data_IF_521870669980
#
_entry.id   IF_521870669980
#
_cell.length_a   1.000
_cell.length_b   1.000
_cell.length_c   1.000
_cell.angle_alpha   90.00
_cell.angle_beta   90.00
_cell.angle_gamma   90.00
#
_symmetry.space_group_name_H-M   'P 1'
#
loop_
_entity.id
_entity.type
_entity.pdbx_description
1 polymer ?
#
# COMPACT_ATOMS: atom_id res chain seq x y z
N UNK A 1 10.45 -10.20 12.42
CA UNK A 1 9.76 -10.30 10.98
C UNK A 1 10.46 -10.22 9.97
N UNK A 2 11.48 -9.11 10.13
CA UNK A 2 12.32 -8.96 8.42
C UNK A 2 13.55 -10.08 8.28
N UNK A 3 14.25 -10.49 9.76
CA UNK A 3 15.26 -11.25 9.09
C UNK A 3 14.73 -12.83 8.86
N UNK A 4 13.44 -13.13 9.42
CA UNK A 4 12.28 -14.38 9.07
C UNK A 4 12.05 -14.69 7.49
N UNK A 5 11.54 -13.04 7.48
CA UNK A 5 11.36 -12.93 5.90
C UNK A 5 12.25 -12.97 4.70
N UNK A 6 13.25 -12.33 4.64
CA UNK A 6 14.90 -12.39 4.18
C UNK A 6 15.15 -13.62 4.01
N UNK A 7 15.60 -14.58 5.41
CA UNK A 7 15.86 -16.17 5.27
C UNK A 7 15.02 -16.66 4.17
N UNK A 8 13.69 -16.70 4.66
CA UNK A 8 12.49 -17.70 3.23
C UNK A 8 12.82 -17.06 2.11
N UNK A 9 12.82 -16.01 1.92
CA UNK A 9 13.16 -15.08 0.35
C UNK A 9 14.60 -15.78 -0.05
N UNK A 10 15.37 -15.67 0.88
CA UNK A 10 16.97 -16.38 0.79
C UNK A 10 16.64 -17.68 0.13
N UNK A 11 16.02 -18.90 0.87
CA UNK A 11 15.94 -20.10 0.72
C UNK A 11 15.10 -20.79 -0.37
N UNK A 12 14.19 -19.47 -0.77
CA UNK A 12 13.19 -19.51 -2.25
C UNK A 12 11.69 -20.16 -1.89
N UNK A 13 11.73 -20.27 -0.71
CA UNK A 13 10.39 -20.58 -0.28
C UNK A 13 9.15 -19.44 -0.90
N UNK A 14 7.60 -20.27 -0.80
CA UNK A 14 7.12 -19.61 -1.72
C UNK A 14 5.86 -20.17 -1.03
N UNK A 15 4.62 -19.10 -1.24
CA UNK A 15 2.94 -19.24 -0.50
C UNK A 15 1.97 -19.28 -1.49
N UNK A 16 1.15 -20.11 -1.01
CA UNK A 16 0.19 -19.79 -2.12
C UNK A 16 -1.39 -19.09 -2.04
N UNK A 17 -1.07 -18.32 -0.56
CA UNK A 17 -2.13 -17.94 -0.35
C UNK A 17 -1.03 -16.50 0.83
N UNK A 18 -2.10 -15.34 1.02
CA UNK A 18 -1.12 -14.15 1.94
C UNK A 18 -1.26 -14.98 3.10
N UNK A 19 -2.81 -15.46 4.22
CA UNK A 19 -2.40 -16.44 5.09
C UNK A 19 -1.31 -17.40 5.21
N UNK A 20 -1.19 -18.63 3.99
CA UNK A 20 -0.08 -19.20 4.50
C UNK A 20 1.54 -18.40 4.47
N UNK A 21 1.54 -17.06 3.81
CA UNK A 21 3.05 -16.60 3.83
C UNK A 21 2.71 -15.96 5.63
N UNK A 22 1.91 -14.88 6.24
CA UNK A 22 1.48 -14.59 7.35
C UNK A 22 1.89 -15.31 8.45
N UNK A 23 1.70 -16.73 8.26
CA UNK A 23 1.46 -17.84 9.34
C UNK A 23 3.08 -17.88 9.15
N UNK A 24 3.76 -18.58 7.91
CA UNK A 24 5.24 -18.68 8.05
C UNK A 24 6.18 -17.78 8.54
N UNK A 25 5.48 -16.22 8.91
CA UNK A 25 6.41 -15.19 9.69
C UNK A 25 5.97 -15.55 11.02
N UNK A 26 4.66 -15.40 11.47
CA UNK A 26 4.33 -15.29 12.55
C UNK A 26 2.98 -16.20 13.23
N UNK A 27 3.05 -17.11 12.81
CA UNK A 27 2.16 -18.39 13.46
C UNK A 27 0.80 -17.94 13.03
N UNK A 28 -0.04 -18.39 13.83
CA UNK A 28 -1.73 -17.73 13.77
C UNK A 28 -2.08 -16.79 14.54
N UNK A 29 -0.87 -16.56 15.18
CA UNK A 29 -0.77 -14.59 16.07
C UNK A 29 -0.87 -13.84 14.85
N UNK A 30 -0.15 -13.61 13.87
CA UNK A 30 0.09 -12.87 12.55
C UNK A 30 -2.11 -12.85 11.55
N UNK A 31 -2.21 -13.96 11.18
CA UNK A 31 -3.26 -14.69 11.18
C UNK A 31 -4.66 -13.69 11.99
N UNK A 32 -4.46 -13.77 12.93
CA UNK A 32 -5.40 -13.12 14.24
C UNK A 32 -5.52 -11.81 14.26
N UNK A 33 -4.21 -11.15 14.08
CA UNK A 33 -4.14 -9.64 13.67
C UNK A 33 -4.86 -9.30 12.50
N UNK A 34 -5.04 -9.94 11.51
CA UNK A 34 -5.95 -9.59 10.44
C UNK A 34 -7.23 -9.35 10.27
N UNK A 35 -7.44 -10.36 12.07
CA UNK A 35 -9.28 -10.52 12.32
C UNK A 35 -9.49 -9.68 13.26
N UNK A 36 -8.83 -8.98 13.86
CA UNK A 36 -8.46 -8.31 15.45
C UNK A 36 -8.76 -6.77 14.95
N UNK A 37 -9.30 -5.82 15.76
CA UNK A 37 -8.78 -4.16 15.75
C UNK A 37 -7.33 -4.02 16.56
N UNK A 38 -6.86 -2.80 15.63
CA UNK A 38 -5.15 -2.70 16.14
C UNK A 38 -6.12 -2.25 17.84
N UNK A 39 -7.19 -1.08 18.20
CA UNK A 39 -7.67 -0.32 19.51
C UNK A 39 -7.43 -1.94 20.41
N UNK A 40 -8.25 -2.88 20.15
CA UNK A 40 -8.21 -4.34 20.87
C UNK A 40 -7.17 -5.08 21.23
N UNK A 41 -6.10 -5.15 20.28
CA UNK A 41 -4.78 -5.81 20.52
C UNK A 41 -4.07 -4.85 21.14
N UNK A 42 -3.99 -3.59 21.00
CA UNK A 42 -2.88 -2.75 21.68
C UNK A 42 -3.58 -2.70 23.42
N UNK A 43 -4.96 -2.71 23.50
CA UNK A 43 -5.12 -2.46 24.90
C UNK A 43 -4.82 -3.87 25.92
N UNK A 44 -5.38 -5.12 25.17
CA UNK A 44 -4.82 -6.45 25.60
C UNK A 44 -3.33 -6.58 25.58
N UNK A 45 -2.12 -5.64 25.24
CA UNK A 45 -0.96 -5.38 25.04
C UNK A 45 -0.56 -4.76 26.12
N UNK A 46 -1.89 -3.89 27.12
CA UNK A 46 -1.58 -3.19 28.45
C UNK A 46 -1.46 -1.34 27.99
N UNK A 47 -1.44 -0.82 26.46
CA UNK A 47 -1.44 0.34 26.02
C UNK A 47 -3.05 0.78 26.49
N UNK A 48 -2.19 2.34 26.82
CA UNK A 48 -3.52 3.08 26.85
C UNK A 48 -4.34 3.47 26.65
N UNK A 49 -5.86 3.71 26.67
CA UNK A 49 -6.39 4.32 25.62
C UNK A 49 -6.03 5.83 25.10
N UNK A 50 -5.77 6.47 26.43
CA UNK A 50 -5.51 7.71 25.92
C UNK A 50 -4.00 7.73 25.10
N UNK A 51 -3.16 6.82 25.13
CA UNK A 51 -1.64 6.41 23.89
C UNK A 51 -2.60 6.29 22.39
N UNK A 52 -3.90 5.42 22.84
CA UNK A 52 -4.58 5.11 21.44
C UNK A 52 -4.93 6.25 20.55
N UNK A 53 -5.50 7.07 21.49
CA UNK A 53 -6.01 7.50 21.02
C UNK A 53 -5.58 9.25 20.39
N UNK A 54 -4.23 9.79 21.15
CA UNK A 54 -3.70 10.63 21.02
C UNK A 54 -2.21 10.88 20.11
N UNK A 55 -1.55 9.33 20.26
CA UNK A 55 -0.54 8.81 19.21
C UNK A 55 -0.54 8.15 17.89
N UNK A 56 -1.81 6.96 18.36
CA UNK A 56 -1.86 5.97 17.34
C UNK A 56 -3.00 6.25 16.77
N UNK A 57 -3.83 6.97 16.88
CA UNK A 57 -4.98 7.23 16.10
C UNK A 57 -4.28 8.19 14.81
N UNK A 58 -3.66 9.13 15.26
CA UNK A 58 -3.15 10.24 14.30
C UNK A 58 -2.08 9.82 13.22
N UNK A 59 -1.08 8.75 13.59
CA UNK A 59 -0.70 7.87 12.88
C UNK A 59 -1.20 7.31 11.38
N UNK A 60 -2.38 6.24 12.28
CA UNK A 60 -3.12 5.45 11.31
C UNK A 60 -3.79 6.69 10.31
N UNK A 61 -4.06 7.85 10.43
CA UNK A 61 -5.29 8.80 10.20
C UNK A 61 -4.14 9.32 8.82
N UNK A 62 -2.80 9.34 8.98
CA UNK A 62 -2.08 10.19 8.14
C UNK A 62 -1.38 9.09 6.91
N UNK A 63 -1.24 7.52 7.69
CA UNK A 63 -0.86 6.58 6.27
C UNK A 63 -2.08 6.16 6.01
N UNK A 64 -3.25 5.92 6.19
CA UNK A 64 -4.30 5.16 5.87
C UNK A 64 -5.44 5.84 5.94
N UNK A 65 -5.99 7.20 6.18
CA UNK A 65 -7.19 7.89 5.85
C UNK A 65 -7.89 7.27 7.01
N UNK A 66 -7.66 6.44 8.00
CA UNK A 66 -8.54 5.63 8.48
C UNK A 66 -8.11 5.26 10.37
N UNK A 67 -9.14 5.37 10.86
CA UNK A 67 -9.13 5.06 12.46
C UNK A 67 -8.53 3.73 12.43
N UNK A 68 -8.34 4.09 14.42
CA UNK A 68 -7.90 2.73 14.74
C UNK A 68 -8.81 1.14 15.25
N UNK A 69 -9.62 1.19 14.25
CA UNK A 69 -10.84 0.40 14.34
C UNK A 69 -10.00 -0.54 12.80
N UNK A 70 -9.03 -0.46 12.27
CA UNK A 70 -8.64 -1.08 11.21
C UNK A 70 -7.89 -2.73 11.88
N UNK A 71 -7.54 -3.52 11.54
CA UNK A 71 -6.98 -4.88 11.75
C UNK A 71 -5.73 -4.11 12.35
N UNK A 72 -4.94 -5.13 13.27
CA UNK A 72 -4.03 -4.79 13.92
C UNK A 72 -2.58 -5.33 13.14
N UNK A 73 -2.74 -5.99 12.45
CA UNK A 73 -1.53 -6.23 11.64
C UNK A 73 -1.08 -4.67 10.62
N UNK A 74 -2.15 -4.43 9.76
CA UNK A 74 -2.01 -3.18 8.79
C UNK A 74 -1.92 -2.08 9.68
N UNK A 75 -2.58 -2.42 10.85
CA UNK A 75 -1.56 -0.89 12.13
C UNK A 75 -0.18 -1.21 12.49
N UNK A 76 0.34 -2.39 12.75
CA UNK A 76 1.70 -2.57 12.91
C UNK A 76 2.58 -2.24 11.81
N UNK A 77 2.44 -2.43 10.16
CA UNK A 77 2.55 -1.99 9.27
C UNK A 77 2.95 0.04 9.54
N UNK A 78 1.93 0.19 9.76
CA UNK A 78 1.64 1.41 9.90
C UNK A 78 2.13 2.59 10.96
N UNK A 79 2.99 1.47 12.06
CA UNK A 79 3.35 1.95 13.40
C UNK A 79 5.09 2.01 12.60
N UNK A 80 5.38 0.72 12.18
CA UNK A 80 6.56 1.03 12.00
C UNK A 80 7.35 1.86 10.66
N UNK A 81 6.71 2.28 10.03
CA UNK A 81 6.73 3.77 9.12
C UNK A 81 6.58 4.84 9.80
N UNK A 82 6.48 4.76 10.98
CA UNK A 82 6.50 6.20 12.31
C UNK A 82 7.63 6.09 13.06
N UNK A 83 8.66 5.32 12.55
CA UNK A 83 9.75 5.11 13.33
C UNK A 83 10.95 6.06 13.28
N UNK A 84 12.19 6.38 13.83
CA UNK A 84 13.07 7.21 13.33
C UNK A 84 13.79 6.34 12.26
N UNK A 85 14.88 7.40 11.65
CA UNK A 85 15.91 6.15 10.68
C UNK A 85 15.42 5.61 9.69
N UNK A 86 14.10 6.03 8.95
CA UNK A 86 13.36 5.83 7.84
C UNK A 86 14.42 6.41 6.76
N UNK A 87 14.65 5.15 5.43
CA UNK A 87 15.63 5.61 4.45
C UNK A 87 14.51 6.49 3.16
N UNK A 88 15.18 7.23 2.24
CA UNK A 88 14.25 7.44 0.80
C UNK A 88 15.51 7.47 -0.18
N UNK A 89 15.60 6.94 -1.10
CA UNK A 89 15.92 6.21 -2.48
C UNK A 89 16.44 8.38 -2.60
N UNK A 90 17.80 8.45 -3.11
CA UNK A 90 18.24 9.44 -3.59
C UNK A 90 18.06 10.17 -4.95
N UNK A 91 17.72 11.31 -5.38
CA UNK A 91 16.81 11.87 -6.35
C UNK A 91 14.94 11.30 -6.05
N UNK A 92 15.06 10.83 -5.23
CA UNK A 92 13.34 10.28 -5.13
C UNK A 92 12.99 8.76 -4.93
N UNK A 93 12.13 8.22 -4.04
CA UNK A 93 11.24 6.99 -4.18
C UNK A 93 10.37 7.16 -5.39
N UNK A 94 10.45 7.92 -6.39
CA UNK A 94 10.07 7.69 -7.66
C UNK A 94 10.43 7.15 -8.80
N UNK A 95 11.83 7.02 -8.32
CA UNK A 95 13.30 6.35 -8.96
C UNK A 95 12.97 4.58 -8.84
N UNK A 96 12.77 4.06 -7.64
CA UNK A 96 12.32 2.69 -7.69
C UNK A 96 11.44 2.20 -8.84
N UNK A 97 10.18 2.25 -8.75
CA UNK A 97 10.15 1.88 -10.34
C UNK A 97 10.63 1.92 -11.60
N UNK A 98 11.04 2.50 -11.73
CA UNK A 98 11.71 3.09 -13.19
C UNK A 98 13.61 2.12 -13.30
N UNK A 99 14.00 1.88 -12.01
CA UNK A 99 15.22 1.36 -11.58
C UNK A 99 14.93 -0.04 -11.85
N UNK A 100 13.50 -1.02 -11.24
CA UNK A 100 13.59 -1.74 -11.35
C UNK A 100 13.47 -2.30 -12.95
N UNK A 101 12.04 -1.41 -13.52
CA UNK A 101 11.86 -1.90 -14.86
C UNK A 101 12.96 -2.18 -15.50
N UNK A 102 14.47 -1.40 -15.78
CA UNK A 102 15.56 -1.07 -16.18
C UNK A 102 16.11 -2.27 -15.84
N UNK A 103 16.33 -2.38 -14.58
CA UNK A 103 17.07 -4.05 -14.03
C UNK A 103 16.63 -5.14 -14.63
N UNK A 104 15.61 -5.05 -14.90
CA UNK A 104 14.26 -6.52 -15.00
C UNK A 104 14.63 -6.65 -16.80
N UNK A 105 15.07 -5.26 -17.51
CA UNK A 105 15.12 -5.31 -18.70
C UNK A 105 13.41 -5.85 -19.19
N UNK A 106 12.78 -5.22 -18.78
CA UNK A 106 11.19 -5.20 -18.76
C UNK A 106 10.99 -4.70 -20.35
N UNK A 107 9.58 -5.18 -21.21
CA UNK A 107 9.32 -4.39 -22.12
C UNK A 107 8.21 -3.86 -21.61
N UNK A 108 8.40 -2.71 -21.48
CA UNK A 108 6.95 -1.64 -21.07
C UNK A 108 6.19 -1.14 -22.13
N UNK A 109 5.18 -1.99 -22.66
CA UNK A 109 3.69 -1.20 -23.04
C UNK A 109 2.99 -0.33 -22.48
N UNK A 110 3.01 0.78 -22.93
CA UNK A 110 2.11 1.53 -22.46
C UNK A 110 0.83 2.07 -22.77
N UNK A 111 0.12 0.60 -22.59
CA UNK A 111 -1.39 0.73 -23.04
C UNK A 111 -2.24 -0.02 -22.07
N UNK A 112 -3.79 0.31 -21.83
CA UNK A 112 -4.37 -0.36 -21.04
C UNK A 112 -4.77 -1.69 -21.42
N UNK A 113 -4.73 -2.98 -20.54
CA UNK A 113 -5.02 -4.07 -21.08
C UNK A 113 -6.56 -4.24 -20.33
N UNK A 114 -7.66 -4.61 -22.05
CA UNK A 114 -8.82 -4.62 -21.68
C UNK A 114 -9.66 -5.58 -21.04
N UNK A 115 -8.71 -7.40 -21.64
CA UNK A 115 -8.98 -8.13 -21.96
C UNK A 115 -8.21 -9.19 -21.65
N UNK A 116 -8.22 -9.94 -20.75
CA UNK A 116 -7.62 -11.46 -20.17
C UNK A 116 -8.71 -12.89 -20.62
N UNK A 117 -8.17 -13.60 -21.59
CA UNK A 117 -9.05 -14.87 -22.10
C UNK A 117 -8.36 -15.61 -21.67
N UNK A 118 -9.19 -17.00 -21.25
CA UNK A 118 -8.57 -18.18 -21.21
C UNK A 118 -8.54 -19.16 -22.55
N UNK A 119 -7.60 -19.30 -23.05
CA UNK A 119 -7.03 -20.54 -24.52
C UNK A 119 -6.32 -21.94 -24.01
N UNK A 120 -7.57 -22.35 -23.68
CA UNK A 120 -7.39 -24.12 -23.50
C UNK A 120 -7.47 -24.87 -24.57
N UNK A 121 -5.87 -25.41 -25.01
CA UNK A 121 -5.74 -26.51 -25.58
C UNK A 121 -5.39 -27.67 -24.90
N UNK A 122 -6.28 -28.27 -24.90
CA UNK A 122 -6.01 -29.92 -23.83
C UNK A 122 -6.23 -29.77 -22.54
N UNK A 123 -4.97 -29.86 -22.01
CA UNK A 123 -4.40 -29.60 -20.57
C UNK A 123 -3.35 -28.67 -20.53
N UNK A 124 -3.06 -27.77 -21.70
CA UNK A 124 -2.20 -26.60 -21.71
C UNK A 124 -3.21 -25.43 -21.54
N UNK A 125 -3.12 -24.58 -20.71
CA UNK A 125 -3.95 -23.11 -20.70
C UNK A 125 -3.14 -21.74 -20.81
N UNK A 126 -3.43 -21.36 -21.81
CA UNK A 126 -2.10 -19.95 -22.45
C UNK A 126 -3.30 -19.06 -22.02
N UNK A 127 -3.01 -17.38 -21.52
CA UNK A 127 -3.68 -16.10 -21.68
C UNK A 127 -3.61 -15.33 -23.09
N UNK A 128 -4.58 -15.05 -23.56
CA UNK A 128 -4.70 -13.82 -24.05
C UNK A 128 -4.86 -12.79 -24.14
N UNK A 129 -4.05 -11.95 -23.62
CA UNK A 129 -4.32 -10.66 -23.21
C UNK A 129 -4.29 -9.31 -24.60
N UNK A 130 -5.49 -8.90 -24.63
CA UNK A 130 -5.50 -7.97 -25.77
C UNK A 130 -5.76 -5.96 -24.74
N UNK A 131 -5.21 -5.35 -25.32
CA UNK A 131 -5.21 -4.29 -25.07
C UNK A 131 -4.81 -2.82 -26.07
N UNK A 132 -5.07 -1.78 -26.09
CA UNK A 132 -5.27 -0.64 -26.87
C UNK A 132 -4.02 -0.13 -27.47
N UNK A 133 -3.47 -0.50 -28.56
CA UNK A 133 -2.26 0.25 -28.82
C UNK A 133 -2.70 1.27 -29.93
N UNK A 134 -2.33 2.50 -29.89
CA UNK A 134 -2.70 3.95 -31.03
C UNK A 134 -4.21 3.92 -31.83
N UNK A 135 -5.25 3.53 -31.29
CA UNK A 135 -6.29 3.13 -31.59
C UNK A 135 -6.71 1.94 -32.70
N UNK A 136 -5.69 0.68 -32.41
CA UNK A 136 -6.13 -0.36 -32.62
C UNK A 136 -5.68 -1.39 -31.62
N UNK A 137 -6.81 -2.48 -31.64
CA UNK A 137 -6.79 -3.69 -30.57
C UNK A 137 -5.60 -4.61 -30.83
N UNK A 138 -4.63 -4.74 -30.02
CA UNK A 138 -3.49 -5.62 -29.98
C UNK A 138 -3.91 -7.01 -29.35
N UNK A 139 -3.56 -8.31 -29.60
CA UNK A 139 -3.30 -8.99 -28.56
C UNK A 139 -2.40 -9.96 -28.97
N UNK A 140 -1.68 -10.63 -27.73
CA UNK A 140 -0.64 -11.59 -27.36
C UNK A 140 -1.13 -12.92 -26.46
N UNK A 141 -0.22 -13.46 -26.50
CA UNK A 141 -0.42 -14.96 -26.20
C UNK A 141 0.58 -15.06 -24.72
N UNK A 142 0.41 -14.84 -23.21
CA UNK A 142 1.07 -15.52 -22.38
C UNK A 142 1.04 -16.83 -21.41
N UNK A 143 2.02 -17.47 -21.22
CA UNK A 143 1.61 -18.44 -20.29
C UNK A 143 1.17 -18.11 -19.24
N UNK A 144 2.04 -17.01 -18.63
CA UNK A 144 1.62 -16.72 -17.14
C UNK A 144 1.41 -15.15 -17.05
N UNK A 145 0.42 -14.96 -16.34
CA UNK A 145 -0.30 -13.94 -16.18
C UNK A 145 -0.37 -13.26 -14.94
N UNK A 146 0.11 -11.90 -13.95
CA UNK A 146 0.29 -11.88 -13.12
C UNK A 146 -0.40 -10.09 -12.86
N UNK A 147 -1.73 -10.21 -12.16
CA UNK A 147 -3.03 -8.59 -12.12
C UNK A 147 -2.21 -7.84 -11.17
N UNK A 148 -1.58 -6.83 -11.40
CA UNK A 148 -1.21 -5.90 -10.35
C UNK A 148 -2.01 -4.73 -10.39
N UNK A 149 -3.32 -4.80 -11.30
CA UNK A 149 -4.35 -3.46 -11.13
C UNK A 149 -5.34 -4.19 -9.52
N UNK A 150 -6.24 -3.37 -9.09
CA UNK A 150 -7.39 -3.72 -7.97
C UNK A 150 -8.08 -4.02 -8.77
N UNK A 151 -8.75 -5.15 -8.19
CA UNK A 151 -10.19 -6.07 -8.94
C UNK A 151 -11.55 -5.98 -8.42
N UNK A 152 -11.16 -4.78 -6.95
CA UNK A 152 -12.81 -4.49 -6.08
C UNK A 152 -13.69 -3.62 -7.41
N UNK A 153 -15.28 -4.50 -6.80
CA UNK A 153 -15.83 -3.66 -7.32
C UNK A 153 -16.12 -2.61 -7.43
N UNK A 154 -15.73 -1.82 -6.59
CA UNK A 154 -15.39 -0.44 -7.08
C UNK A 154 -14.43 0.86 -7.58
N UNK A 155 -13.52 -0.67 -7.62
CA UNK A 155 -13.02 -0.06 -8.74
C UNK A 155 -12.92 -0.50 -10.24
N UNK A 156 -12.88 0.36 -10.92
CA UNK A 156 -12.80 0.09 -12.87
C UNK A 156 -11.77 -0.06 -13.18
N UNK A 157 -11.21 -1.15 -12.99
CA UNK A 157 -9.80 -2.07 -12.86
C UNK A 157 -10.07 -1.65 -15.09
N UNK A 158 -11.14 -1.45 -15.59
CA UNK A 158 -10.99 -1.94 -17.18
C UNK A 158 -10.69 -3.06 -17.89
N UNK A 159 -10.41 -4.34 -16.68
CA UNK A 159 -10.50 -5.43 -17.37
C UNK A 159 -11.43 -6.69 -17.33
N UNK A 160 -11.66 -6.51 -18.69
CA UNK A 160 -12.80 -8.57 -18.78
C UNK A 160 -12.11 -9.61 -18.50
N UNK A 161 -12.53 -10.76 -17.86
CA UNK A 161 -11.76 -11.74 -17.76
C UNK A 161 -12.45 -12.87 -18.50
N UNK A 162 -12.39 -13.28 -19.53
CA UNK A 162 -13.31 -14.27 -20.41
C UNK A 162 -12.96 -15.76 -20.27
N UNK A 163 -13.43 -16.86 -20.48
CA UNK A 163 -13.69 -18.32 -21.20
C UNK A 163 -12.89 -18.92 -19.68
N UNK A 164 -13.48 -18.35 -18.41
CA UNK A 164 -13.52 -19.20 -16.93
C UNK A 164 -14.04 -19.70 -17.03
N UNK A 165 -14.03 -21.46 -16.43
CA UNK A 165 -15.21 -21.96 -15.89
C UNK A 165 -14.52 -22.57 -14.91
N UNK A 166 -15.21 -22.77 -13.43
CA UNK A 166 -16.03 -21.92 -13.12
C UNK A 166 -15.44 -20.26 -13.78
N UNK A 167 -16.47 -19.17 -13.22
CA UNK A 167 -15.85 -17.70 -13.27
C UNK A 167 -14.67 -17.66 -11.84
N UNK A 168 -14.24 -16.66 -12.34
CA UNK A 168 -13.19 -15.90 -11.17
C UNK A 168 -13.71 -15.74 -9.72
N UNK A 169 -13.10 -15.61 -8.64
CA UNK A 169 -13.43 -15.26 -7.63
C UNK A 169 -13.72 -14.25 -7.49
N UNK A 170 -15.03 -13.56 -7.29
CA UNK A 170 -15.29 -12.05 -6.64
C UNK A 170 -14.18 -11.49 -5.58
N UNK A 171 -13.71 -10.91 -5.86
CA UNK A 171 -12.73 -9.87 -4.82
C UNK A 171 -13.39 -8.94 -3.84
N UNK A 172 -14.11 -9.79 -2.79
CA UNK A 172 -14.71 -8.33 -2.15
C UNK A 172 -14.11 -7.40 -1.31
N UNK A 173 -14.84 -6.25 -0.84
CA UNK A 173 -14.62 -5.18 -0.17
C UNK A 173 -14.19 -3.72 -1.01
N UNK A 174 -13.97 -2.89 -0.88
CA UNK A 174 -13.67 -1.46 -1.44
C UNK A 174 -12.75 -0.78 -1.27
N UNK A 175 -11.69 -0.26 -2.05
CA UNK A 175 -10.26 1.00 -2.03
C UNK A 175 -11.42 1.95 -1.04
N UNK A 176 -10.28 2.95 -0.28
CA UNK A 176 -10.29 3.78 0.30
C UNK A 176 -9.75 4.90 -0.40
N UNK A 177 -10.78 6.17 -0.11
CA UNK A 177 -10.06 7.44 -1.48
C UNK A 177 -9.08 8.06 -0.27
N UNK A 178 -8.32 8.98 -0.80
CA UNK A 178 -6.65 9.73 -0.20
C UNK A 178 -7.10 10.70 -1.67
N UNK A 179 -6.74 12.05 -0.76
CA UNK A 179 -6.31 12.90 -1.88
C UNK A 179 -5.18 13.44 -0.68
N UNK A 180 -4.30 14.22 -1.82
CA UNK A 180 -2.71 15.05 -1.21
C UNK A 180 -3.13 15.97 -2.20
N UNK A 181 -2.49 17.01 -1.14
CA UNK A 181 -2.67 18.64 -1.75
C UNK A 181 -1.69 19.02 -1.50
N UNK A 182 -1.16 19.33 -2.38
CA UNK A 182 0.85 19.99 -2.75
C UNK A 182 0.20 21.56 -2.60
N UNK A 183 0.61 22.65 -1.41
CA UNK A 183 0.14 23.91 -1.13
C UNK A 183 1.44 24.73 -1.43
N UNK A 184 2.13 25.74 -2.27
CA UNK A 184 2.64 26.35 -2.08
C UNK A 184 2.38 28.28 -1.48
N UNK A 185 2.49 28.31 0.07
CA UNK A 185 1.27 29.41 0.49
C UNK A 185 1.99 29.79 1.89
N UNK A 186 1.16 30.23 2.59
CA UNK A 186 2.05 30.88 4.20
C UNK A 186 0.76 29.86 4.74
N UNK A 187 1.23 29.04 5.88
CA UNK A 187 0.27 28.45 6.78
C UNK A 187 -0.25 29.57 7.92
N UNK A 188 -1.70 29.05 8.25
CA UNK A 188 -2.21 29.81 9.27
C UNK A 188 -2.18 29.21 10.68
N UNK A 189 -1.30 29.66 11.21
CA UNK A 189 -1.07 29.00 12.62
C UNK A 189 -1.60 29.92 13.58
N UNK A 190 -2.47 30.43 13.85
CA UNK A 190 -3.19 31.26 14.35
C UNK A 190 -4.56 29.71 14.23
N UNK A 191 -4.80 29.52 13.42
CA UNK A 191 -5.84 28.14 13.40
C UNK A 191 -5.14 26.77 13.95
N UNK A 192 -3.91 26.83 14.58
CA UNK A 192 -3.19 25.58 15.29
C UNK A 192 -2.90 26.62 16.34
N UNK A 193 -3.64 27.52 17.10
CA UNK A 193 -3.25 28.15 18.63
C UNK A 193 -2.20 29.02 18.50
N UNK A 194 -1.57 29.03 17.49
CA UNK A 194 -0.22 29.86 17.41
C UNK A 194 -0.39 31.44 16.66
N UNK A 195 -1.04 32.60 17.34
CA UNK A 195 -1.10 34.24 17.22
C UNK A 195 -0.31 34.35 16.43
N UNK A 196 1.14 34.47 17.29
CA UNK A 196 2.41 34.65 16.18
C UNK A 196 3.10 33.38 15.91
N UNK A 197 3.73 33.20 14.30
CA UNK A 197 4.15 32.04 13.48
C UNK A 197 4.77 32.16 14.25
N UNK A 198 5.95 32.89 14.62
CA UNK A 198 7.53 33.00 15.14
C UNK A 198 7.70 31.45 16.29
N UNK A 199 6.66 31.36 17.02
CA UNK A 199 6.67 30.68 18.22
C UNK A 199 6.19 29.40 17.35
N UNK A 200 5.28 28.74 16.03
CA UNK A 200 5.27 27.16 15.80
C UNK A 200 6.15 26.85 15.62
N UNK A 201 6.59 25.50 16.25
CA UNK A 201 7.60 24.90 16.47
C UNK A 201 7.47 23.60 15.33
N UNK A 202 6.69 23.28 14.78
CA UNK A 202 5.85 22.04 14.36
C UNK A 202 6.53 21.76 12.68
N UNK A 203 6.57 20.48 12.24
CA UNK A 203 6.76 20.66 10.54
C UNK A 203 6.02 19.59 10.41
N UNK A 204 4.92 19.28 10.98
CA UNK A 204 3.63 18.36 10.66
C UNK A 204 2.95 18.43 11.83
N UNK A 205 1.16 18.58 11.50
CA UNK A 205 -0.04 18.55 12.18
C UNK A 205 -0.54 17.37 11.75
N UNK A 206 -1.08 16.57 12.74
CA UNK A 206 -1.96 15.29 12.29
C UNK A 206 -2.64 15.52 13.68
N UNK A 207 -4.68 14.95 12.54
CA UNK A 207 -5.68 14.45 13.75
C UNK A 207 -5.72 13.92 14.23
N UNK A 208 -6.27 13.90 15.58
CA UNK A 208 -6.81 12.75 15.96
C UNK A 208 -8.09 12.16 15.54
N UNK A 209 -8.81 11.21 15.57
CA UNK A 209 -10.08 11.02 14.84
C UNK A 209 -11.09 12.01 15.91
N UNK A 210 -11.68 12.70 15.43
CA UNK A 210 -12.72 13.77 15.53
C UNK A 210 -13.77 14.22 14.58
N UNK A 211 -14.75 14.06 14.66
CA UNK A 211 -15.74 13.53 13.82
C UNK A 211 -15.95 15.02 13.08
N UNK A 212 -15.97 15.33 11.80
CA UNK A 212 -15.87 16.66 11.04
C UNK A 212 -15.29 17.53 10.39
N UNK A 213 -13.54 16.77 11.07
CA UNK A 213 -12.28 17.21 10.63
C UNK A 213 -12.25 16.87 9.09
N UNK A 214 -12.00 18.29 8.49
CA UNK A 214 -11.71 17.71 6.89
C UNK A 214 -10.33 17.86 6.34
N UNK A 215 -9.58 17.42 7.07
CA UNK A 215 -8.07 17.14 6.91
C UNK A 215 -7.82 15.70 7.82
N UNK A 216 -6.41 14.87 7.39
CA UNK A 216 -6.16 14.02 8.50
C UNK A 216 -4.71 14.55 9.37
N UNK A 217 -4.01 15.57 8.04
CA UNK A 217 -2.47 16.03 8.56
C UNK A 217 -2.26 16.99 7.59
N UNK A 218 -1.53 17.93 8.10
CA UNK A 218 -0.81 19.06 7.38
C UNK A 218 0.47 18.93 7.47
N UNK A 219 1.69 18.96 6.66
CA UNK A 219 2.85 19.05 6.66
C UNK A 219 4.07 19.69 5.66
N UNK A 220 4.66 20.37 6.02
CA UNK A 220 6.05 21.13 5.58
C UNK A 220 6.96 20.25 4.89
N UNK A 221 6.73 20.04 3.36
CA UNK A 221 8.20 19.25 2.61
C UNK A 221 8.92 19.58 2.51
N UNK A 222 10.16 18.77 2.76
CA UNK A 222 11.46 19.09 2.22
C UNK A 222 12.03 18.58 0.60
N UNK A 223 12.82 19.57 0.09
CA UNK A 223 13.31 19.34 -1.12
C UNK A 223 13.92 16.91 -1.18
N UNK A 224 13.74 16.70 -2.32
CA UNK A 224 14.00 15.44 -2.52
C UNK A 224 15.80 15.53 -2.19
N UNK A 225 16.15 16.33 -2.38
CA UNK A 225 18.05 16.38 -2.19
C UNK A 225 18.29 17.44 -1.17
N UNK A 226 18.71 17.34 -0.05
CA UNK A 226 18.80 18.30 0.91
C UNK A 226 20.00 18.64 0.87
N UNK A 227 20.72 19.92 0.21
CA UNK A 227 21.73 20.56 -0.03
C UNK A 227 22.49 20.98 1.67
N UNK A 228 23.89 21.16 1.78
CA UNK A 228 23.71 21.53 2.98
C UNK A 228 23.59 23.15 3.48
N UNK A 229 22.98 23.81 2.72
CA UNK A 229 22.73 25.19 2.79
C UNK A 229 21.28 25.25 2.98
N UNK A 230 20.51 24.07 3.00
CA UNK A 230 19.01 23.94 3.14
C UNK A 230 18.40 23.70 5.09
N UNK A 231 17.69 24.90 5.10
CA UNK A 231 16.82 25.37 6.34
C UNK A 231 15.49 25.14 5.57
N UNK A 232 14.85 23.99 6.63
CA UNK A 232 13.29 24.23 6.62
C UNK A 232 12.69 25.59 6.69
N UNK A 233 12.11 26.31 5.79
CA UNK A 233 10.90 27.40 5.71
C UNK A 233 10.12 27.78 7.21
N UNK A 234 10.65 29.00 8.03
CA UNK A 234 9.56 29.27 8.86
C UNK A 234 8.34 29.49 8.54
N UNK A 235 6.77 29.31 9.40
CA UNK A 235 6.19 29.62 8.92
C UNK A 235 5.97 30.88 8.09
N UNK A 236 6.69 32.22 8.43
CA UNK A 236 6.42 33.23 8.48
C UNK A 236 7.12 33.40 6.62
N UNK A 237 7.16 32.31 6.00
CA UNK A 237 8.28 32.72 4.69
C UNK A 237 6.75 31.42 4.30
N UNK A 238 7.10 31.65 2.80
CA UNK A 238 6.18 30.93 2.21
C UNK A 238 6.96 29.25 1.29
N UNK A 239 6.08 28.11 2.43
CA UNK A 239 6.70 27.28 1.93
C UNK A 239 5.52 26.07 1.12
N UNK A 240 6.27 25.04 1.04
CA UNK A 240 5.68 24.32 0.56
C UNK A 240 5.07 22.99 1.42
N UNK A 241 3.52 22.60 1.58
CA UNK A 241 3.13 22.09 2.53
C UNK A 241 2.08 20.74 1.85
N UNK A 242 2.24 19.27 1.88
CA UNK A 242 0.99 18.37 1.84
C UNK A 242 0.26 17.72 2.71
N UNK A 243 -1.20 18.79 2.48
CA UNK A 243 -2.23 18.48 3.31
C UNK A 243 -2.81 16.94 2.77
N UNK A 244 -2.71 15.92 3.22
CA UNK A 244 -3.91 14.89 2.95
C UNK A 244 -5.44 15.02 3.66
N UNK A 245 -6.04 14.82 3.13
CA UNK A 245 -7.68 14.97 3.36
C UNK A 245 -8.27 14.28 2.73
N UNK A 246 -10.04 13.63 3.32
CA UNK A 246 -10.66 12.89 2.72
C UNK A 246 -11.16 12.94 1.27
N UNK A 247 -11.54 14.11 1.12
CA UNK A 247 -11.85 14.74 -0.28
C UNK A 247 -11.04 15.94 -0.59
N UNK A 248 -11.22 16.18 -2.16
CA UNK A 248 -10.37 17.74 -2.37
C UNK A 248 -11.16 19.18 -1.18
N UNK A 249 -10.07 19.66 -1.25
CA UNK A 249 -10.14 20.97 -0.25
C UNK A 249 -11.04 21.79 -1.03
N UNK A 250 -11.61 22.59 -0.58
CA UNK A 250 -12.50 23.30 -0.27
C UNK A 250 -11.99 24.45 -0.34
N UNK A 251 -12.37 25.83 -1.05
CA UNK A 251 -12.09 27.17 -1.24
C UNK A 251 -11.39 28.12 0.41
N UNK A 252 -13.03 27.64 1.16
CA UNK A 252 -13.03 27.73 2.50
C UNK A 252 -12.39 27.05 3.59
N UNK A 253 -12.09 25.84 3.29
CA UNK A 253 -10.86 24.68 4.07
C UNK A 253 -9.50 24.97 3.85
N UNK A 254 -8.90 25.67 2.55
CA UNK A 254 -7.87 26.17 2.14
C UNK A 254 -7.30 27.40 2.94
N UNK A 255 -8.30 28.55 3.19
CA UNK A 255 -8.55 29.59 3.63
C UNK A 255 -8.40 29.50 5.33
N UNK A 256 -8.73 28.23 5.77
CA UNK A 256 -8.47 27.81 7.10
C UNK A 256 -7.52 27.76 7.21
N UNK A 257 -6.70 26.77 6.09
CA UNK A 257 -5.14 25.73 6.66
C UNK A 257 -3.97 27.30 6.09
N UNK A 258 -4.66 27.89 5.38
CA UNK A 258 -3.60 28.80 4.84
C UNK A 258 -3.83 30.37 4.58
N UNK A 259 -3.26 31.20 5.13
CA UNK A 259 -3.26 32.62 5.22
C UNK A 259 -3.18 33.18 3.58
N UNK A 260 -2.79 33.13 2.91
CA UNK A 260 -2.65 33.01 2.11
C UNK A 260 -1.49 31.49 0.91
N UNK A 261 -2.13 31.49 -0.64
CA UNK A 261 -1.10 30.70 -1.32
C UNK A 261 -0.77 31.21 -2.65
N UNK A 262 -0.14 30.48 -3.24
CA UNK A 262 0.63 30.63 -4.82
C UNK A 262 -0.56 29.76 -5.71
N UNK A 263 -0.30 28.37 -5.25
CA UNK A 263 -0.56 27.18 -5.97
C UNK A 263 -0.91 26.31 -5.00
N UNK A 264 -2.03 25.20 -5.79
CA UNK A 264 -2.42 24.21 -5.01
C UNK A 264 -2.65 22.90 -6.49
N UNK A 265 -1.91 21.57 -5.72
CA UNK A 265 -1.58 20.58 -7.21
C UNK A 265 -2.51 19.92 -6.00
N UNK A 266 -3.12 19.10 -6.92
CA UNK A 266 -4.43 18.14 -5.87
C UNK A 266 -4.26 17.09 -6.92
N UNK A 267 -3.85 15.70 -5.89
CA UNK A 267 -3.60 14.37 -6.64
C UNK A 267 -4.75 13.49 -6.05
N UNK A 268 -5.91 13.01 -6.29
CA UNK A 268 -6.58 12.10 -6.05
C UNK A 268 -6.71 10.82 -6.13
N UNK A 269 -6.63 9.64 -5.20
CA UNK A 269 -6.84 8.50 -6.29
C UNK A 269 -7.38 7.34 -5.06
N UNK A 270 -7.43 6.30 -5.39
CA UNK A 270 -7.79 4.78 -4.38
C UNK A 270 -6.63 4.22 -4.17
N UNK A 271 -6.05 4.95 -2.65
CA UNK A 271 -5.18 4.50 -2.11
C UNK A 271 -3.94 3.27 -1.59
N UNK A 272 -5.27 2.67 -0.74
CA UNK A 272 -5.39 1.19 -0.01
C UNK A 272 -6.99 0.85 0.02
N UNK A 273 -7.02 -0.87 0.70
CA UNK A 273 -8.64 -0.89 0.46
C UNK A 273 -8.98 -0.14 2.29
N UNK A 274 -10.48 -0.47 1.83
CA UNK A 274 -10.95 0.16 3.12
C UNK A 274 -10.88 -1.29 4.20
N UNK A 275 -9.98 -1.01 5.25
CA UNK A 275 -10.16 -1.87 6.21
C UNK A 275 -11.35 -2.44 6.98
N UNK A 276 -11.16 -3.28 7.53
CA UNK A 276 -12.19 -3.66 8.36
C UNK A 276 -11.68 -5.80 8.97
N UNK A 277 -12.06 -6.18 10.25
CA UNK A 277 -11.31 -6.87 10.97
C UNK A 277 -12.40 -8.30 10.61
N UNK A 278 -13.50 -8.47 9.84
CA UNK A 278 -14.23 -9.08 9.22
C UNK A 278 -14.22 -9.73 7.56
N UNK A 279 -12.89 -8.73 6.97
CA UNK A 279 -12.87 -9.37 5.26
C UNK A 279 -12.13 -10.67 5.28
N UNK A 280 -12.04 -11.41 4.55
CA UNK A 280 -11.04 -12.16 4.35
C UNK A 280 -10.12 -11.72 3.52
N UNK A 281 -8.73 -12.29 3.46
CA UNK A 281 -7.64 -11.62 2.27
C UNK A 281 -8.11 -12.33 0.88
N UNK A 282 -7.98 -11.24 0.21
CA UNK A 282 -8.56 -12.34 -0.98
C UNK A 282 -7.34 -13.56 -1.81
N UNK A 283 -7.31 -14.32 -3.10
CA UNK A 283 -6.44 -15.00 -2.94
C UNK A 283 -5.45 -14.57 -4.00
N UNK A 284 -4.04 -14.75 -3.98
CA UNK A 284 -2.87 -15.19 -4.41
C UNK A 284 -2.88 -15.43 -6.07
N UNK A 285 -3.46 -16.84 -6.38
CA UNK A 285 -4.02 -17.36 -7.30
C UNK A 285 -5.69 -17.30 -7.77
N UNK A 286 -5.42 -16.75 -9.02
CA UNK A 286 -6.87 -16.30 -9.77
C UNK A 286 -6.98 -17.94 -10.01
N UNK A 287 -6.60 -18.26 -11.24
CA UNK A 287 -6.47 -19.51 -11.86
C UNK A 287 -5.32 -20.40 -11.85
N UNK A 288 -4.66 -21.33 -12.81
CA UNK A 288 -3.59 -21.53 -12.48
C UNK A 288 -2.71 -20.81 -13.56
N UNK A 289 -1.57 -20.50 -13.16
CA UNK A 289 -0.70 -19.52 -13.24
C UNK A 289 -1.17 -18.17 -14.09
N UNK A 290 -2.31 -17.58 -13.56
CA UNK A 290 -2.89 -16.45 -12.87
C UNK A 290 -2.89 -15.85 -11.66
N UNK A 291 -2.11 -15.34 -11.65
CA UNK A 291 -1.88 -14.12 -10.11
C UNK A 291 -2.15 -12.85 -10.05
N UNK A 292 -2.47 -12.76 -8.34
CA UNK A 292 -3.18 -11.64 -7.87
C UNK A 292 -2.28 -10.72 -7.38
N UNK A 293 -1.14 -9.65 -7.41
CA UNK A 293 -0.66 -9.37 -6.76
C UNK A 293 -0.93 -8.10 -5.49
N UNK A 294 -1.91 -7.76 -5.85
CA UNK A 294 -2.39 -6.78 -4.66
C UNK A 294 -3.54 -7.37 -3.49
N UNK A 295 -3.73 -8.35 -3.54
CA UNK A 295 -4.37 -9.06 -2.59
C UNK A 295 -3.48 -8.86 -1.11
N UNK A 296 -2.23 -8.65 -1.24
CA UNK A 296 -1.58 -8.79 -0.11
C UNK A 296 -1.78 -6.92 0.67
N UNK A 297 -2.42 -6.25 -0.21
CA UNK A 297 -2.99 -5.10 0.14
C UNK A 297 -4.06 -5.12 1.50
N UNK A 298 -4.60 -5.89 1.75
CA UNK A 298 -5.55 -6.12 2.12
C UNK A 298 -5.12 -7.06 3.59
N UNK A 299 -3.61 -7.75 3.81
CA UNK A 299 -2.82 -7.51 4.61
C UNK A 299 -2.43 -6.11 5.59
N UNK A 300 -1.97 -5.44 4.33
CA UNK A 300 -1.08 -4.18 4.35
C UNK A 300 -0.79 -3.47 3.64
N UNK A 301 -1.30 -2.23 3.07
CA UNK A 301 -0.61 -1.86 2.07
C UNK A 301 0.37 -0.84 2.29
N UNK A 302 1.60 -1.19 1.39
CA UNK A 302 2.62 -0.34 1.22
C UNK A 302 3.76 -0.97 0.29
N UNK A 303 4.65 -0.12 0.04
CA UNK A 303 5.67 -0.68 -1.20
C UNK A 303 6.54 -1.91 -0.85
N UNK A 304 6.94 -2.29 0.35
CA UNK A 304 7.50 -3.12 0.65
C UNK A 304 6.42 -4.55 0.93
N UNK A 305 5.26 -4.73 1.20
CA UNK A 305 4.47 -5.53 1.12
C UNK A 305 3.90 -5.72 -0.38
N UNK A 306 3.91 -5.19 -1.30
CA UNK A 306 4.00 -5.32 -2.82
C UNK A 306 5.25 -5.73 -3.22
N UNK A 307 6.58 -5.28 -2.71
CA UNK A 307 8.00 -6.14 -3.22
C UNK A 307 7.97 -7.54 -2.63
N UNK A 308 7.55 -8.12 -1.61
CA UNK A 308 7.12 -9.09 -0.82
C UNK A 308 5.83 -10.12 -1.48
N UNK A 309 4.99 -9.66 -2.06
CA UNK A 309 3.92 -10.29 -2.74
C UNK A 309 4.26 -10.53 -4.27
N UNK A 310 5.19 -9.35 -4.61
CA UNK A 310 5.79 -10.37 -5.82
C UNK A 310 6.78 -10.94 -6.23
N UNK A 311 7.94 -11.29 -5.32
CA UNK A 311 8.91 -12.14 -5.13
C UNK A 311 8.42 -13.43 -4.70
N UNK A 312 7.35 -13.56 -4.18
CA UNK A 312 6.50 -14.83 -3.00
C UNK A 312 5.49 -15.11 -4.78
N UNK A 313 5.05 -14.44 -5.62
CA UNK A 313 4.42 -14.98 -6.82
C UNK A 313 5.21 -15.14 -8.01
N UNK A 314 6.34 -14.49 -8.16
CA UNK A 314 7.41 -15.19 -8.58
C UNK A 314 8.65 -16.79 -8.56
N UNK A 315 8.77 -16.47 -7.28
CA UNK A 315 9.29 -18.06 -7.01
C UNK A 315 8.27 -19.28 -6.65
N UNK A 316 6.83 -18.55 -6.57
CA UNK A 316 5.62 -19.35 -6.77
C UNK A 316 5.23 -19.86 -8.37
N UNK A 317 5.36 -19.05 -9.15
CA UNK A 317 5.54 -19.32 -10.70
C UNK A 317 6.87 -20.22 -11.10
N UNK A 318 7.92 -19.72 -10.87
CA UNK A 318 9.01 -20.29 -10.96
C UNK A 318 8.60 -22.02 -10.04
N UNK A 319 8.28 -22.31 -9.15
CA UNK A 319 8.54 -23.80 -8.32
C UNK A 319 7.09 -24.08 -9.16
N UNK A 320 6.02 -23.68 -9.63
CA UNK A 320 5.28 -24.51 -10.28
C UNK A 320 5.46 -25.06 -11.32
N UNK A 321 6.05 -24.05 -12.61
CA UNK A 321 7.19 -24.24 -13.94
C UNK A 321 7.91 -25.60 -13.68
N UNK A 322 8.27 -25.47 -12.79
CA UNK A 322 9.74 -26.84 -13.00
C UNK A 322 9.52 -27.76 -12.09
N UNK A 323 7.59 -28.17 -11.40
CA UNK A 323 7.05 -28.97 -10.78
C UNK A 323 8.19 -29.15 -9.42
N UNK A 324 8.42 -27.99 -8.70
CA UNK A 324 9.11 -28.01 -7.45
C UNK A 324 8.14 -28.41 -6.45
N UNK A 325 7.37 -28.89 -6.05
CA UNK A 325 6.05 -28.39 -5.27
C UNK A 325 6.64 -28.13 -3.80
N UNK A 326 7.69 -28.90 -3.44
CA UNK A 326 8.11 -28.80 -2.09
C UNK A 326 8.81 -27.58 -1.78
N UNK A 327 9.03 -27.11 -2.94
CA UNK A 327 9.00 -25.70 -1.95
C UNK A 327 7.66 -24.35 -1.72
N UNK A 328 6.67 -24.81 -1.80
CA UNK A 328 5.41 -24.48 -1.81
C UNK A 328 4.94 -24.37 -0.21
N UNK A 329 4.64 -23.72 0.41
CA UNK A 329 3.59 -23.91 1.72
C UNK A 329 4.18 -24.99 2.44
N UNK A 330 5.69 -24.82 2.63
CA UNK A 330 6.27 -25.98 3.65
C UNK A 330 5.73 -25.63 4.82
N UNK A 331 4.89 -26.93 5.92
CA UNK A 331 4.22 -26.79 7.21
C UNK A 331 5.67 -26.38 8.50
N UNK A 332 6.56 -27.40 8.03
CA UNK A 332 7.41 -27.09 8.94
C UNK A 332 8.37 -25.49 8.83
N UNK A 333 8.17 -24.84 8.20
CA UNK A 333 8.72 -23.95 8.20
C UNK A 333 9.73 -22.79 8.80
N UNK A 334 8.29 -22.85 10.13
CA UNK A 334 8.83 -21.89 11.16
C UNK A 334 9.74 -22.63 11.98
N UNK A 335 9.87 -24.11 12.11
CA UNK A 335 10.85 -25.11 13.29
C UNK A 335 11.74 -24.80 12.54
N UNK A 336 11.89 -24.85 10.98
CA UNK A 336 13.38 -24.66 10.47
C UNK A 336 14.06 -23.15 10.50
N UNK A 337 13.49 -21.89 10.14
CA UNK A 337 13.39 -20.89 10.53
C UNK A 337 13.96 -20.24 12.18
N UNK A 338 13.46 -21.31 12.98
CA UNK A 338 13.96 -20.94 14.62
C UNK A 338 15.34 -21.83 14.98
N UNK A 339 15.06 -22.91 14.24
CA UNK A 339 16.39 -23.67 14.43
C UNK A 339 17.49 -22.77 13.75
N UNK A 340 17.83 -22.06 13.10
CA UNK A 340 18.59 -21.84 12.03
C UNK A 340 18.93 -20.42 12.37
N UNK A 341 18.04 -19.52 13.10
CA UNK A 341 18.19 -17.61 13.34
C UNK A 341 17.79 -17.72 15.59
#
# INVERSE_FOLDING_TARGET
>A
MQYKLLWIKAHGYAFSSVEELLHSLGGSGFINMTRRSLSESLLELGVSQRFIDEVIAPIMRVNYGQNISIPAFVGAVSLAGAQANLWAVEGGNKLVCSGLLKLAKANLIQSPVTTITLRSTGDYHQYELTYDSQNEKSSELYDIVVVATPLQQNINSGISFQGFEPQLPEIAGSYHQTVASIIHGYLNCTYFGFPDPKLFPFSSILTTDTPGLFFNSAASVCPVNITSGFRRKQPQEAGVYKVFSPKPLERSELKTLFKSYYSVQVTDWLAYPHYGSTQGLPPVVLHENLYFLNGIEWAGSAMEMSSVAAKNIALLAYHRWNRQLEMIDQKDLMHKVKTEL
#
